data_IF_121946669371
#
_entry.id   IF_121946669371
#
_cell.length_a   1.000
_cell.length_b   1.000
_cell.length_c   1.000
_cell.angle_alpha   90.00
_cell.angle_beta   90.00
_cell.angle_gamma   90.00
#
_symmetry.space_group_name_H-M   'P 1'
#
loop_
_entity.id
_entity.type
_entity.pdbx_description
1 polymer ?
#
# COMPACT_ATOMS: atom_id res chain seq x y z
N UNK A 1 -17.98 -9.35 -19.26
CA UNK A 1 -16.50 -8.82 -18.38
C UNK A 1 -16.45 -7.55 -18.32
N UNK A 2 -17.28 -6.61 -19.11
CA UNK A 2 -17.00 -5.21 -18.75
C UNK A 2 -17.45 -4.56 -17.54
N UNK A 3 -19.28 -5.57 -17.03
CA UNK A 3 -19.75 -5.45 -15.71
C UNK A 3 -18.98 -5.86 -14.53
N UNK A 4 -18.06 -6.75 -14.96
CA UNK A 4 -17.37 -7.65 -13.93
C UNK A 4 -15.97 -6.87 -13.44
N UNK A 5 -15.51 -5.66 -14.23
CA UNK A 5 -14.50 -5.29 -14.37
C UNK A 5 -14.84 -3.62 -13.63
N UNK A 6 -15.92 -3.41 -13.81
CA UNK A 6 -16.85 -2.12 -13.07
C UNK A 6 -17.00 -1.77 -11.74
N UNK A 7 -17.27 -3.47 -11.11
CA UNK A 7 -17.49 -4.35 -9.88
C UNK A 7 -16.59 -4.56 -9.03
N UNK A 8 -15.62 -4.72 -10.02
CA UNK A 8 -14.49 -5.58 -9.21
C UNK A 8 -13.28 -4.45 -9.01
N UNK A 9 -13.38 -3.25 -9.51
CA UNK A 9 -12.64 -2.29 -9.55
C UNK A 9 -13.56 -0.90 -8.34
N UNK A 10 -15.03 -0.83 -8.36
CA UNK A 10 -15.53 -0.10 -7.01
C UNK A 10 -15.15 -0.97 -6.01
N UNK A 11 -15.29 -2.39 -5.73
CA UNK A 11 -14.67 -2.94 -4.50
C UNK A 11 -13.15 -2.80 -3.68
N UNK A 12 -12.21 -3.06 -5.44
CA UNK A 12 -10.96 -2.61 -4.89
C UNK A 12 -10.81 -0.76 -4.18
N UNK A 13 -11.50 0.41 -4.94
CA UNK A 13 -11.52 1.46 -4.79
C UNK A 13 -11.99 1.93 -3.31
N UNK A 14 -13.50 0.71 -3.12
CA UNK A 14 -13.57 1.08 -1.56
C UNK A 14 -12.93 0.13 -0.29
N UNK A 15 -12.29 -1.06 -0.90
CA UNK A 15 -11.39 -1.59 0.19
C UNK A 15 -10.06 -0.44 0.26
N UNK A 16 -9.32 0.41 -1.18
CA UNK A 16 -8.61 1.22 -1.38
C UNK A 16 -8.63 2.36 -0.21
N UNK A 17 -9.76 2.72 -0.19
CA UNK A 17 -10.58 3.59 0.87
C UNK A 17 -10.60 3.75 1.91
N UNK A 18 -10.62 2.37 2.57
CA UNK A 18 -10.90 1.95 4.11
C UNK A 18 -9.83 1.64 4.72
N UNK A 19 -8.57 0.65 4.07
CA UNK A 19 -7.11 0.43 4.58
C UNK A 19 -5.95 1.30 4.16
N UNK A 20 -6.23 2.24 3.24
CA UNK A 20 -5.24 2.93 3.25
C UNK A 20 -4.47 2.11 1.80
N UNK A 21 -2.97 2.46 2.40
CA UNK A 21 -1.95 1.99 1.23
C UNK A 21 -2.55 -0.28 1.45
N UNK A 22 -3.42 -0.78 2.21
CA UNK A 22 -3.22 -1.73 2.33
C UNK A 22 -4.41 -2.36 0.82
N UNK A 23 -5.65 -1.43 0.62
CA UNK A 23 -6.63 -1.98 -0.11
C UNK A 23 -5.74 -2.13 -1.89
N UNK A 24 -4.72 -1.44 -2.25
CA UNK A 24 -3.61 -1.54 -2.89
C UNK A 24 -3.14 -3.88 -3.51
N UNK A 25 -2.94 -3.78 -3.06
CA UNK A 25 -2.57 -5.44 -3.02
C UNK A 25 -3.28 -6.25 -3.42
N UNK A 26 -5.27 -5.77 -3.39
CA UNK A 26 -5.90 -7.09 -3.38
C UNK A 26 -6.01 -6.56 -5.15
N UNK A 27 -5.94 -5.57 -5.56
CA UNK A 27 -6.41 -4.86 -6.76
C UNK A 27 -5.83 -6.55 -8.14
N UNK A 28 -4.80 -6.73 -7.86
CA UNK A 28 -3.64 -7.48 -8.80
C UNK A 28 -3.99 -8.82 -8.68
N UNK A 29 -4.58 -9.83 -7.70
CA UNK A 29 -5.33 -11.30 -7.82
C UNK A 29 -6.56 -10.86 -8.09
N UNK A 30 -6.93 -10.03 -7.97
CA UNK A 30 -8.70 -9.91 -8.40
C UNK A 30 -8.91 -9.85 -9.88
N UNK A 31 -8.10 -8.95 -10.79
CA UNK A 31 -7.68 -9.34 -11.49
C UNK A 31 -7.59 -10.27 -12.35
N UNK A 32 -6.17 -11.38 -11.68
CA UNK A 32 -6.12 -12.54 -11.88
C UNK A 32 -7.50 -13.44 -12.02
N UNK A 33 -8.14 -13.46 -10.99
CA UNK A 33 -8.90 -14.80 -10.84
C UNK A 33 -10.18 -14.52 -11.48
N UNK A 34 -10.62 -13.61 -11.33
CA UNK A 34 -12.42 -12.85 -12.05
C UNK A 34 -11.89 -12.82 -13.62
N UNK A 35 -11.01 -11.87 -13.98
CA UNK A 35 -10.76 -11.69 -15.09
C UNK A 35 -10.03 -12.97 -16.28
N UNK A 36 -9.34 -13.63 -14.96
CA UNK A 36 -8.60 -14.77 -15.60
C UNK A 36 -7.55 -14.37 -16.89
N UNK A 37 -6.93 -13.20 -16.37
CA UNK A 37 -5.56 -12.78 -16.74
C UNK A 37 -4.58 -13.08 -16.21
N UNK A 38 -3.34 -13.36 -17.59
CA UNK A 38 -1.95 -13.49 -16.81
C UNK A 38 -1.72 -11.95 -15.93
N UNK A 39 -0.46 -12.60 -15.02
CA UNK A 39 -0.54 -11.64 -13.83
C UNK A 39 0.66 -10.38 -14.54
N UNK A 40 1.03 -10.93 -15.53
CA UNK A 40 2.21 -9.61 -16.42
C UNK A 40 0.81 -8.43 -16.83
N UNK A 41 -0.08 -9.48 -17.70
CA UNK A 41 -1.19 -8.45 -18.45
C UNK A 41 -2.13 -7.62 -17.24
N UNK A 42 -2.23 -8.18 -16.05
CA UNK A 42 -3.30 -7.28 -14.90
C UNK A 42 -1.99 -6.65 -13.98
N UNK A 43 -0.70 -6.68 -14.11
CA UNK A 43 -0.50 -5.46 -12.99
C UNK A 43 -0.73 -4.53 -13.81
N UNK A 44 -0.15 -3.95 -15.20
CA UNK A 44 -0.04 -2.61 -15.29
C UNK A 44 -1.72 -1.75 -15.55
N UNK A 45 -2.80 -2.32 -14.90
CA UNK A 45 -4.07 -1.97 -15.00
C UNK A 45 -4.07 -2.22 -13.14
N UNK A 46 -3.80 -2.59 -12.83
CA UNK A 46 -3.67 -2.58 -11.22
C UNK A 46 -2.92 -1.50 -10.82
N UNK A 47 -2.05 -1.39 -11.57
CA UNK A 47 -0.67 0.19 -11.40
C UNK A 47 -1.79 1.28 -11.59
N UNK A 48 -2.16 1.00 -12.97
CA UNK A 48 -3.06 2.30 -12.99
C UNK A 48 -3.80 2.57 -12.62
N UNK A 49 -4.81 1.70 -11.85
CA UNK A 49 -6.00 2.42 -11.12
C UNK A 49 -5.31 2.54 -9.93
N UNK A 50 -4.29 1.71 -8.83
CA UNK A 50 -3.46 2.45 -7.68
C UNK A 50 -3.18 3.84 -8.13
N UNK A 51 -2.56 3.97 -9.03
CA UNK A 51 -2.10 5.36 -9.18
C UNK A 51 -2.94 6.77 -9.29
N UNK A 52 -3.98 6.26 -9.69
CA UNK A 52 -5.45 7.33 -10.22
C UNK A 52 -5.77 8.03 -8.40
N UNK A 53 -6.24 6.94 -8.44
CA UNK A 53 -7.12 6.68 -6.78
C UNK A 53 -6.01 6.88 -5.82
N UNK A 54 -4.69 6.52 -5.93
CA UNK A 54 -4.06 6.83 -4.52
C UNK A 54 -3.13 8.66 -5.05
N UNK A 55 -3.20 8.59 -5.96
CA UNK A 55 -2.66 10.73 -6.77
C UNK A 55 -4.13 11.23 -6.19
N UNK A 56 -5.25 10.82 -6.50
CA UNK A 56 -6.13 11.52 -6.07
C UNK A 56 -6.64 11.66 -4.69
N UNK A 57 -6.78 10.36 -3.99
CA UNK A 57 -6.23 10.51 -2.16
C UNK A 57 -5.16 11.65 -1.67
N UNK A 58 -4.01 11.66 -2.48
CA UNK A 58 -2.78 12.70 -2.10
C UNK A 58 -3.05 14.08 -2.24
N UNK A 59 -3.51 14.18 -3.54
CA UNK A 59 -3.85 15.31 -4.00
C UNK A 59 -4.54 15.97 -2.86
N UNK A 60 -5.86 15.17 -2.20
CA UNK A 60 -6.51 15.89 -1.07
C UNK A 60 -6.08 16.20 0.15
N UNK A 61 -5.00 14.98 0.59
CA UNK A 61 -4.19 14.97 1.67
C UNK A 61 -3.10 16.20 1.52
N UNK A 62 -2.37 16.39 0.44
CA UNK A 62 -1.55 17.71 0.39
C UNK A 62 -2.47 18.69 0.17
N UNK A 63 -3.28 19.32 -0.06
CA UNK A 63 -4.71 20.31 0.37
C UNK A 63 -5.20 20.75 1.63
N UNK A 64 -5.28 19.51 2.27
CA UNK A 64 -5.08 19.51 3.68
C UNK A 64 -3.50 19.91 4.71
N UNK A 65 -2.67 19.74 4.25
CA UNK A 65 -1.45 20.04 4.37
C UNK A 65 -0.50 18.79 5.35
N UNK A 66 -1.42 17.76 5.28
CA UNK A 66 -1.07 16.63 6.01
C UNK A 66 -0.10 15.51 5.35
N UNK A 67 0.78 16.29 4.51
CA UNK A 67 1.56 15.40 3.60
C UNK A 67 3.03 15.59 4.23
N UNK A 68 3.76 14.84 4.73
CA UNK A 68 5.10 14.90 4.97
C UNK A 68 5.66 15.25 3.27
N UNK A 69 6.49 16.27 3.11
CA UNK A 69 7.15 16.30 1.89
C UNK A 69 8.63 15.57 1.73
N UNK A 70 9.26 15.82 2.85
CA UNK A 70 10.80 15.53 2.93
C UNK A 70 10.71 13.81 2.88
N UNK A 71 10.07 13.30 3.86
CA UNK A 71 10.00 11.86 3.72
C UNK A 71 9.43 10.86 2.50
N UNK A 72 8.38 11.70 2.17
CA UNK A 72 7.70 11.09 1.11
C UNK A 72 8.51 11.47 -0.53
N UNK A 73 9.30 12.66 -0.49
CA UNK A 73 10.42 13.30 -1.39
C UNK A 73 10.82 11.47 -1.69
N UNK A 74 11.79 11.65 -0.81
CA UNK A 74 13.03 10.51 -0.50
C UNK A 74 12.89 9.15 -0.57
N UNK A 75 11.55 8.62 0.18
CA UNK A 75 11.42 7.36 -0.25
C UNK A 75 10.40 7.04 -1.81
N UNK A 76 9.71 8.19 -2.65
CA UNK A 76 9.78 8.10 -3.94
C UNK A 76 10.39 8.07 -4.91
N UNK A 77 11.72 8.84 -4.54
CA UNK A 77 13.23 8.83 -5.72
C UNK A 77 13.54 7.59 -5.68
N UNK A 78 13.96 6.99 -4.42
CA UNK A 78 14.37 5.75 -4.31
C UNK A 78 13.77 4.88 -4.71
N UNK A 79 12.05 4.69 -4.43
CA UNK A 79 10.80 4.09 -4.98
C UNK A 79 10.86 4.23 -6.69
N UNK A 80 10.79 4.96 -7.02
CA UNK A 80 10.39 5.49 -8.67
C UNK A 80 11.73 4.73 -9.16
N UNK A 81 12.80 4.61 -8.71
CA UNK A 81 14.55 4.48 -9.15
C UNK A 81 14.64 3.16 -9.65
N UNK A 82 14.05 2.13 -8.20
CA UNK A 82 13.62 0.68 -8.24
C UNK A 82 13.00 0.27 -9.06
N UNK A 83 11.80 0.70 -9.03
CA UNK A 83 10.31 0.36 -9.43
C UNK A 83 10.85 -0.60 -11.28
N UNK A 84 11.40 0.24 -11.79
CA UNK A 84 11.74 -0.13 -12.88
C UNK A 84 12.61 -1.66 -13.17
N UNK A 85 13.64 -1.97 -12.13
CA UNK A 85 14.36 -2.81 -11.90
C UNK A 85 13.35 -4.26 -11.38
N UNK A 86 12.43 -3.69 -10.81
CA UNK A 86 11.28 -5.04 -10.20
C UNK A 86 10.48 -5.36 -11.39
N UNK A 87 10.07 -4.47 -12.20
CA UNK A 87 9.26 -4.86 -13.45
C UNK A 87 10.03 -5.49 -14.48
N UNK A 88 11.72 -5.02 -14.54
CA UNK A 88 12.30 -6.23 -15.46
C UNK A 88 12.98 -7.47 -15.16
N UNK A 89 12.59 -7.63 -13.59
CA UNK A 89 12.45 -8.93 -12.89
C UNK A 89 11.39 -9.57 -13.25
N UNK A 90 10.47 -9.26 -13.01
CA UNK A 90 8.96 -9.73 -13.19
C UNK A 90 8.99 -10.03 -14.67
N UNK A 91 9.40 -9.53 -15.82
CA UNK A 91 9.61 -10.39 -17.47
C UNK A 91 10.47 -11.42 -17.36
N UNK A 92 11.66 -11.63 -16.46
CA UNK A 92 12.78 -12.17 -16.49
C UNK A 92 11.73 -13.75 -15.83
N UNK A 93 10.68 -14.05 -14.47
CA UNK A 93 10.45 -15.07 -13.60
C UNK A 93 9.22 -15.72 -14.60
N UNK A 94 9.29 -17.15 -14.12
CA UNK A 94 7.72 -17.34 -14.91
C UNK A 94 6.81 -17.32 -13.31
N UNK A 95 5.51 -17.52 -14.67
CA UNK A 95 4.36 -17.05 -14.00
C UNK A 95 4.10 -17.44 -12.79
N UNK A 96 4.54 -18.41 -12.40
CA UNK A 96 4.10 -19.31 -11.12
C UNK A 96 5.34 -18.90 -10.22
N UNK A 97 6.75 -18.52 -10.43
CA UNK A 97 7.12 -18.52 -8.98
C UNK A 97 6.41 -16.57 -9.15
N UNK A 98 6.06 -15.83 -9.70
CA UNK A 98 5.79 -14.45 -9.72
C UNK A 98 3.89 -15.08 -8.66
N UNK A 99 3.51 -15.97 -8.67
CA UNK A 99 2.37 -16.04 -7.90
C UNK A 99 2.86 -16.72 -6.58
N UNK A 100 3.42 -17.73 -6.34
CA UNK A 100 4.06 -18.05 -4.97
C UNK A 100 4.77 -16.73 -4.16
N UNK A 101 5.53 -16.08 -4.95
CA UNK A 101 6.37 -14.76 -4.34
C UNK A 101 4.86 -13.62 -3.72
N UNK A 102 4.35 -13.53 -4.72
CA UNK A 102 2.93 -12.56 -4.19
C UNK A 102 2.07 -13.26 -3.37
N UNK A 103 1.35 -14.83 -3.12
CA UNK A 103 0.99 -15.51 -2.64
C UNK A 103 1.65 -15.57 -0.57
N UNK A 104 2.87 -15.40 -0.64
CA UNK A 104 3.62 -15.13 0.14
C UNK A 104 3.98 -13.89 0.94
N UNK A 105 3.81 -12.79 -0.18
CA UNK A 105 3.63 -11.55 0.66
C UNK A 105 2.01 -11.48 1.26
N UNK A 106 0.95 -11.91 0.50
CA UNK A 106 -0.28 -11.78 1.09
C UNK A 106 -0.40 -12.13 2.43
N UNK A 107 0.40 -13.93 2.65
CA UNK A 107 0.25 -13.84 3.78
C UNK A 107 0.93 -13.41 5.08
N UNK A 108 1.62 -12.88 4.89
CA UNK A 108 2.44 -12.32 5.68
C UNK A 108 1.62 -10.59 5.89
N UNK A 109 1.14 -10.28 4.83
CA UNK A 109 0.07 -9.09 5.02
C UNK A 109 -0.91 -9.53 6.14
N UNK A 110 -1.62 -10.52 5.58
CA UNK A 110 -2.81 -10.98 6.63
C UNK A 110 -2.25 -11.13 7.44
N UNK A 111 -1.25 -12.09 8.19
CA UNK A 111 -0.47 -12.39 9.40
C UNK A 111 -0.73 -11.00 10.23
N UNK A 112 0.33 -10.15 9.67
CA UNK A 112 0.12 -8.35 10.73
C UNK A 112 -0.97 -8.15 10.87
N UNK A 113 -1.84 -8.11 9.76
CA UNK A 113 -3.70 -7.74 9.74
C UNK A 113 -4.11 -7.98 11.01
N UNK A 114 -4.03 -9.52 11.61
CA UNK A 114 -4.38 -10.08 12.32
C UNK A 114 -3.57 -10.07 13.71
N UNK A 115 -2.03 -9.62 13.72
CA UNK A 115 -1.78 -9.25 14.76
C UNK A 115 -1.84 -7.55 15.49
N UNK A 116 -2.18 -6.73 14.13
CA UNK A 116 -2.64 -6.03 14.65
C UNK A 116 -4.08 -5.75 15.19
N UNK A 117 -4.96 -6.66 14.81
CA UNK A 117 -6.55 -6.47 15.28
C UNK A 117 -6.36 -6.96 16.77
N UNK A 118 -5.37 -8.45 17.25
CA UNK A 118 -5.29 -8.71 18.39
C UNK A 118 -4.93 -8.00 19.60
N UNK A 119 -3.56 -6.90 18.91
CA UNK A 119 -3.45 -6.50 20.16
C UNK A 119 -3.69 -4.73 19.89
N UNK A 120 -4.61 -4.48 19.99
CA UNK A 120 -5.07 -2.84 19.62
C UNK A 120 -4.50 -1.86 20.56
N UNK A 121 -3.71 -2.26 21.92
CA UNK A 121 -3.31 -1.19 23.04
C UNK A 121 -1.65 -0.93 22.47
N UNK A 122 -1.20 -1.42 21.64
CA UNK A 122 0.39 -1.38 20.81
C UNK A 122 0.55 -0.43 20.17
N UNK A 123 -0.61 0.46 19.79
CA UNK A 123 -0.40 1.15 18.24
C UNK A 123 -1.24 2.88 18.69
N UNK A 124 -2.02 2.91 19.73
CA UNK A 124 -2.23 3.60 20.32
C UNK A 124 -1.28 4.49 21.13
N UNK A 125 -0.87 5.65 20.41
CA UNK A 125 -0.46 6.49 21.86
C UNK A 125 -1.30 7.10 22.56
N UNK A 126 -2.04 6.72 22.62
CA UNK A 126 -3.05 7.37 23.58
C UNK A 126 -2.50 8.08 23.96
N UNK A 127 -3.14 9.83 24.37
CA UNK A 127 -3.16 10.68 25.79
C UNK A 127 -2.58 10.34 26.61
N UNK A 128 -1.36 10.15 27.50
CA UNK A 128 -1.51 10.06 28.91
C UNK A 128 -2.64 11.38 29.13
N UNK A 129 -3.18 11.51 29.66
CA UNK A 129 -3.98 12.41 30.19
C UNK A 129 -4.04 12.38 31.72
N UNK A 130 -3.81 11.53 32.12
CA UNK A 130 -2.99 11.12 33.76
C UNK A 130 -1.42 11.07 33.66
N UNK A 131 -1.43 12.08 34.86
CA UNK A 131 0.55 12.45 35.12
C UNK A 131 0.50 11.04 36.19
N UNK A 132 0.08 10.26 37.05
CA UNK A 132 0.23 9.09 37.99
C UNK A 132 0.55 8.15 38.03
N UNK A 133 0.56 7.53 36.47
CA UNK A 133 0.36 6.37 35.76
C UNK A 133 2.21 5.69 34.97
N UNK A 134 2.97 6.57 34.63
CA UNK A 134 3.68 6.22 33.69
C UNK A 134 5.16 5.42 34.43
N UNK A 135 4.91 4.38 34.55
CA UNK A 135 6.17 3.44 34.90
C UNK A 135 7.27 3.37 34.55
N UNK A 136 8.61 3.77 35.03
CA UNK A 136 9.46 4.49 34.13
C UNK A 136 10.67 2.95 33.80
N UNK A 137 9.80 2.15 33.91
CA UNK A 137 10.84 0.90 33.34
C UNK A 137 10.46 0.26 32.21
N UNK A 138 10.95 0.36 30.91
CA UNK A 138 11.31 0.26 29.64
C UNK A 138 11.69 1.37 28.49
N UNK A 139 13.39 1.51 28.40
CA UNK A 139 13.39 2.50 27.50
C UNK A 139 13.27 1.81 26.20
N UNK A 140 11.99 2.32 25.76
CA UNK A 140 12.18 2.03 24.15
C UNK A 140 13.44 2.68 23.12
N UNK A 141 14.12 2.07 22.46
CA UNK A 141 15.11 3.09 21.82
C UNK A 141 14.20 3.81 20.98
N UNK A 142 15.26 5.15 21.80
CA UNK A 142 13.62 6.10 20.57
C UNK A 142 14.09 6.07 19.03
N UNK A 143 12.91 6.72 18.24
CA UNK A 143 12.55 6.00 17.23
C UNK A 143 13.47 6.87 16.16
N UNK A 144 13.93 6.14 14.64
CA UNK A 144 14.65 6.76 13.99
C UNK A 144 14.95 7.96 13.72
N UNK A 145 13.17 7.99 13.29
CA UNK A 145 12.62 9.34 12.99
C UNK A 145 11.65 10.05 13.91
N UNK A 146 12.24 10.69 14.69
CA UNK A 146 11.58 11.54 15.73
C UNK A 146 11.35 12.88 15.44
N UNK A 147 9.84 13.09 15.51
CA UNK A 147 9.17 14.35 15.34
C UNK A 147 9.61 15.41 16.41
N UNK A 148 10.09 16.74 16.16
CA UNK A 148 9.87 17.75 16.84
C UNK A 148 8.01 17.61 17.16
N UNK A 149 8.29 18.02 18.68
CA UNK A 149 6.52 18.55 19.30
C UNK A 149 6.44 19.70 18.84
N UNK A 150 7.32 20.81 19.46
CA UNK A 150 7.49 22.04 18.45
C UNK A 150 6.53 22.63 17.45
N UNK A 151 7.40 21.84 16.41
CA UNK A 151 7.68 22.46 15.03
C UNK A 151 7.26 21.31 14.21
N UNK A 152 6.69 20.18 14.46
CA UNK A 152 6.37 18.86 14.08
C UNK A 152 7.28 18.36 12.35
N UNK A 153 8.42 18.82 12.43
CA UNK A 153 9.46 18.06 11.52
C UNK A 153 10.08 17.19 12.37
N UNK A 154 10.21 16.44 11.08
CA UNK A 154 11.35 15.18 11.70
C UNK A 154 12.58 16.19 11.68
N UNK A 155 13.45 14.82 12.68
CA UNK A 155 14.29 15.25 12.84
C UNK A 155 15.37 14.45 11.89
N UNK A 156 16.30 14.91 11.25
CA UNK A 156 17.09 14.38 10.07
C UNK A 156 18.27 13.56 10.72
N UNK A 157 18.42 12.01 10.82
CA UNK A 157 19.09 11.65 11.58
C UNK A 157 19.82 11.01 10.58
N UNK A 158 21.37 10.62 10.37
CA UNK A 158 21.87 9.28 9.14
C UNK A 158 20.95 7.88 9.45
N UNK A 159 20.78 7.45 10.58
CA UNK A 159 19.86 5.81 10.80
C UNK A 159 18.38 6.13 9.77
N UNK A 160 18.09 7.27 10.34
CA UNK A 160 16.34 7.88 9.83
C UNK A 160 16.33 7.88 8.32
N UNK A 161 17.86 8.70 7.51
CA UNK A 161 17.66 8.65 6.11
C UNK A 161 18.02 7.03 5.53
N UNK A 162 18.63 6.19 6.07
CA UNK A 162 19.40 5.19 5.54
C UNK A 162 18.27 4.41 5.53
N UNK A 163 17.65 4.30 6.77
CA UNK A 163 16.15 3.40 6.68
C UNK A 163 15.01 3.76 5.46
N UNK A 164 14.82 4.88 5.33
CA UNK A 164 13.90 6.00 4.80
C UNK A 164 14.36 5.04 3.23
N UNK A 165 15.79 5.87 2.80
CA UNK A 165 16.02 5.00 1.30
C UNK A 165 15.83 3.40 0.68
N UNK A 166 16.08 2.53 2.21
CA UNK A 166 15.96 0.72 1.86
C UNK A 166 14.31 1.05 1.84
N UNK A 167 13.70 1.51 2.61
CA UNK A 167 12.39 1.18 2.81
C UNK A 167 11.58 1.44 1.35
N UNK A 168 11.55 2.56 0.66
CA UNK A 168 11.41 3.24 -0.60
C UNK A 168 12.03 2.97 -1.65
N UNK A 169 13.59 2.24 -1.81
CA UNK A 169 13.81 1.28 -2.34
C UNK A 169 13.39 0.02 -2.86
N UNK A 170 13.27 -0.67 -1.35
CA UNK A 170 12.44 -2.26 -1.49
C UNK A 170 11.02 -2.18 -1.57
N UNK A 171 10.42 -1.00 -1.84
CA UNK A 171 8.62 -0.69 -1.71
C UNK A 171 8.55 -1.03 -3.19
N UNK A 172 9.56 0.40 -3.78
CA UNK A 172 9.96 0.19 -5.56
C UNK A 172 9.72 -1.04 -6.17
N UNK A 173 10.82 -1.82 -5.95
CA UNK A 173 11.31 -2.79 -6.59
C UNK A 173 9.70 -3.99 -6.31
N UNK A 174 9.87 -4.47 -5.68
CA UNK A 174 8.06 -5.24 -4.73
C UNK A 174 7.36 -4.70 -5.64
N UNK A 175 6.87 -3.42 -5.83
CA UNK A 175 5.88 -2.75 -6.56
C UNK A 175 6.30 -2.83 -7.82
N UNK A 176 7.25 -2.90 -8.87
CA UNK A 176 7.58 -3.12 -9.85
C UNK A 176 6.89 -4.59 -9.97
N UNK A 177 7.74 -5.34 -9.39
CA UNK A 177 7.80 -6.81 -9.76
C UNK A 177 5.95 -7.50 -9.56
N UNK A 178 5.49 -7.35 -8.31
CA UNK A 178 4.40 -7.62 -7.72
C UNK A 178 3.08 -7.11 -8.44
N UNK A 179 3.43 -5.67 -8.76
CA UNK A 179 2.21 -4.75 -9.22
C UNK A 179 1.73 -4.36 -8.29
N UNK A 180 1.80 -3.90 -7.17
CA UNK A 180 1.19 -3.91 -5.88
C UNK A 180 1.43 -2.02 -5.64
N UNK A 181 1.97 -1.57 -6.01
CA UNK A 181 2.30 0.06 -5.71
C UNK A 181 2.90 -0.47 -4.43
N UNK A 182 3.05 -1.20 -4.35
CA UNK A 182 4.38 -0.95 -2.46
C UNK A 182 4.02 -0.39 -1.20
N UNK A 183 3.14 -0.24 -1.32
CA UNK A 183 2.23 0.81 -0.03
C UNK A 183 2.14 -0.33 1.56
N UNK A 184 1.92 -1.32 1.23
CA UNK A 184 1.51 -2.25 2.29
C UNK A 184 3.17 -2.57 3.13
N UNK A 185 4.36 -2.04 2.47
CA UNK A 185 5.63 -2.06 3.52
C UNK A 185 5.55 -0.47 3.50
N UNK A 186 5.52 0.34 3.07
CA UNK A 186 5.94 1.37 3.58
C UNK A 186 5.39 2.00 4.69
N UNK A 187 3.71 2.02 5.05
CA UNK A 187 2.75 2.27 6.11
C UNK A 187 3.35 1.29 7.41
N UNK A 188 3.65 0.28 7.49
CA UNK A 188 4.10 -0.26 8.81
C UNK A 188 5.64 0.10 8.79
N UNK A 189 5.85 0.25 7.90
CA UNK A 189 7.95 0.87 7.94
C UNK A 189 7.36 2.62 8.58
N UNK A 190 6.49 2.68 7.84
CA UNK A 190 6.49 4.44 8.92
C UNK A 190 6.24 4.74 10.31
N UNK A 191 5.50 3.99 10.75
CA UNK A 191 4.34 3.56 11.84
C UNK A 191 5.86 2.90 12.94
N UNK A 192 7.14 2.51 12.08
CA UNK A 192 7.93 1.37 13.25
C UNK A 192 8.94 2.59 13.67
N UNK A 193 9.09 3.32 12.41
CA UNK A 193 10.33 4.26 12.41
C UNK A 193 9.99 5.66 12.71
N UNK A 194 8.65 6.53 12.78
CA UNK A 194 8.69 7.54 13.06
C UNK A 194 7.36 7.64 14.17
N UNK A 195 7.27 8.67 15.20
CA UNK A 195 5.83 9.38 16.12
C UNK A 195 5.19 10.24 14.82
N UNK A 196 4.79 9.74 13.95
CA UNK A 196 3.97 10.28 13.06
C UNK A 196 2.25 9.80 13.17
N UNK A 197 1.50 10.69 13.37
CA UNK A 197 0.12 10.64 13.59
C UNK A 197 -0.48 9.34 12.41
N UNK A 198 -1.09 8.50 12.36
CA UNK A 198 -1.45 7.90 11.16
C UNK A 198 -1.89 8.49 10.26
N UNK A 199 -2.90 9.14 10.25
CA UNK A 199 -3.27 10.17 9.51
C UNK A 199 -1.95 10.94 8.36
N UNK A 200 -1.34 11.31 9.12
CA UNK A 200 -0.06 11.90 8.23
C UNK A 200 0.86 10.84 8.02
N UNK A 201 0.81 9.10 8.10
CA UNK A 201 1.67 8.70 7.46
C UNK A 201 0.63 8.16 6.43
N UNK A 202 -0.40 7.64 6.54
CA UNK A 202 -1.42 7.17 5.39
C UNK A 202 -1.51 8.18 4.26
N UNK A 203 -1.16 9.48 4.63
CA UNK A 203 -1.69 10.48 3.55
C UNK A 203 -0.25 10.74 2.80
N UNK A 204 0.94 10.44 3.51
CA UNK A 204 2.41 10.58 3.44
C UNK A 204 2.76 9.12 2.24
N UNK A 205 2.17 8.11 2.54
CA UNK A 205 2.08 6.91 1.89
C UNK A 205 1.67 6.64 0.58
N UNK A 206 0.16 7.22 0.55
CA UNK A 206 -0.34 7.47 -0.28
C UNK A 206 0.06 8.17 -1.40
N UNK A 207 0.50 9.69 -1.51
CA UNK A 207 1.79 10.07 -2.28
C UNK A 207 2.74 9.23 -2.83
N UNK A 208 3.73 8.53 -1.70
CA UNK A 208 4.49 7.56 -2.11
C UNK A 208 4.07 6.51 -3.43
N UNK A 209 3.06 5.95 -2.69
CA UNK A 209 2.15 4.94 -3.39
C UNK A 209 2.00 5.32 -5.41
N UNK A 210 1.38 7.07 -5.49
CA UNK A 210 0.97 6.92 -6.67
C UNK A 210 2.16 7.56 -7.37
N UNK A 211 3.29 7.69 -6.70
CA UNK A 211 4.39 8.09 -7.83
C UNK A 211 5.40 6.82 -7.97
N UNK A 212 5.28 6.06 -7.24
CA UNK A 212 5.86 4.56 -7.47
C UNK A 212 5.37 3.79 -8.41
N UNK A 213 3.91 3.93 -7.96
CA UNK A 213 2.89 2.63 -8.97
C UNK A 213 3.10 3.36 -10.75
N UNK A 214 2.95 4.76 -10.64
CA UNK A 214 2.76 5.59 -11.83
C UNK A 214 4.29 5.12 -13.04
N UNK A 215 5.64 5.11 -11.73
CA UNK A 215 6.97 5.25 -12.63
C UNK A 215 6.67 3.48 -12.71
N UNK A 216 6.58 2.29 -12.44
CA UNK A 216 5.74 0.89 -12.48
C UNK A 216 5.27 0.72 -13.49
N UNK A 217 3.84 1.34 -13.48
CA UNK A 217 3.04 1.15 -14.16
C UNK A 217 3.40 1.49 -16.14
N UNK A 218 3.94 3.08 -16.11
CA UNK A 218 4.82 3.07 -16.76
C UNK A 218 5.86 2.77 -17.66
N UNK A 219 6.60 2.16 -16.47
CA UNK A 219 7.62 0.59 -17.36
C UNK A 219 6.79 -0.23 -17.53
N UNK A 220 6.25 -1.01 -17.11
CA UNK A 220 5.47 -1.82 -17.75
C UNK A 220 4.18 -1.58 -19.34
N UNK A 221 3.97 -0.39 -19.42
CA UNK A 221 3.24 0.45 -21.00
C UNK A 221 4.30 0.08 -21.72
N UNK A 222 5.59 0.67 -21.49
CA UNK A 222 6.40 0.77 -22.44
C UNK A 222 7.45 -0.52 -22.65
N UNK A 223 7.03 -1.86 -21.65
CA UNK A 223 7.43 -2.81 -22.31
C UNK A 223 6.15 -4.11 -23.40
N UNK A 224 4.70 -3.43 -23.28
CA UNK A 224 4.02 -4.61 -24.24
C UNK A 224 2.94 -3.77 -24.08
N UNK A 225 1.80 -4.03 -24.51
CA UNK A 225 0.46 -4.25 -25.18
C UNK A 225 -0.85 -4.18 -23.94
N UNK A 226 -1.15 -2.76 -23.34
CA UNK A 226 -2.02 -2.78 -22.40
C UNK A 226 -3.62 -3.38 -22.82
N UNK A 227 -4.18 -3.85 -22.32
CA UNK A 227 -5.71 -4.22 -22.25
C UNK A 227 -6.66 -2.52 -21.97
N UNK A 228 -6.71 -2.12 -22.86
CA UNK A 228 -6.85 -0.77 -22.98
C UNK A 228 -8.97 -0.91 -22.70
N UNK A 229 -9.24 -2.00 -23.26
CA UNK A 229 -10.68 -2.12 -23.10
C UNK A 229 -10.98 -2.66 -21.42
N UNK A 230 -10.02 -3.28 -20.76
CA UNK A 230 -10.57 -3.58 -19.63
C UNK A 230 -9.99 -2.73 -18.48
N UNK A 231 -8.74 -1.69 -18.97
CA UNK A 231 -7.96 -1.25 -18.12
C UNK A 231 -8.95 0.67 -17.70
N UNK A 232 -9.46 1.36 -19.11
CA UNK A 232 -10.36 2.31 -18.56
C UNK A 232 -11.21 1.88 -17.90
N UNK A 233 -12.33 0.92 -17.92
CA UNK A 233 -13.56 0.90 -16.78
C UNK A 233 -12.83 0.13 -15.45
N UNK A 234 -11.98 -0.30 -15.45
CA UNK A 234 -11.79 -0.89 -14.04
C UNK A 234 -10.77 0.68 -13.31
N UNK A 235 -9.75 1.51 -14.31
CA UNK A 235 -9.53 2.72 -13.50
C UNK A 235 -10.46 3.07 -13.10
N UNK A 236 -11.79 3.70 -13.69
CA UNK A 236 -12.59 4.69 -13.66
C UNK A 236 -13.74 4.20 -12.29
N UNK A 237 -13.82 2.94 -12.20
CA UNK A 237 -14.71 2.15 -11.57
C UNK A 237 -14.11 2.39 -10.17
N UNK A 238 -12.85 2.05 -9.59
CA UNK A 238 -11.67 2.26 -8.83
C UNK A 238 -11.51 3.49 -8.13
N UNK A 239 -11.87 4.46 -9.02
CA UNK A 239 -11.76 5.88 -8.66
C UNK A 239 -12.86 6.59 -7.80
N UNK A 240 -14.24 5.73 -8.82
CA UNK A 240 -15.18 5.72 -8.25
C UNK A 240 -15.41 5.08 -6.62
N UNK A 241 -15.27 3.87 -6.79
CA UNK A 241 -15.08 3.30 -5.56
C UNK A 241 -14.27 3.92 -4.20
N UNK A 242 -13.54 4.64 -4.33
CA UNK A 242 -12.57 4.98 -3.56
C UNK A 242 -13.09 6.13 -2.64
N UNK A 243 -13.95 6.96 -3.57
CA UNK A 243 -14.82 8.15 -3.77
C UNK A 243 -16.03 7.97 -2.42
N UNK A 244 -16.89 7.34 -3.14
CA UNK A 244 -17.44 6.20 -2.07
C UNK A 244 -17.14 5.51 -0.54
N UNK A 245 -15.90 5.21 -0.74
CA UNK A 245 -15.46 4.65 0.19
C UNK A 245 -14.72 5.20 1.12
N UNK A 246 -14.60 6.86 0.85
CA UNK A 246 -13.88 7.72 1.88
C UNK A 246 -14.95 8.36 2.92
N UNK A 247 -16.20 8.23 1.92
CA UNK A 247 -17.77 8.56 3.08
C UNK A 247 -17.89 7.57 3.90
N UNK A 248 -18.03 6.76 3.33
CA UNK A 248 -18.02 5.50 4.29
C UNK A 248 -17.48 4.88 5.51
N UNK A 249 -15.99 5.93 4.92
CA UNK A 249 -15.36 5.19 6.27
C UNK A 249 -15.35 5.83 7.38
N UNK A 250 -16.09 7.43 7.53
CA UNK A 250 -16.14 7.98 8.61
C UNK A 250 -17.18 7.03 9.50
N UNK A 251 -18.10 6.40 8.66
CA UNK A 251 -19.07 5.78 9.59
C UNK A 251 -18.94 4.00 10.28
N UNK A 252 -17.65 3.60 9.50
CA UNK A 252 -17.01 2.13 9.77
C UNK A 252 -16.11 1.81 10.47
N UNK A 253 -15.66 1.41 11.90
CA UNK A 253 -14.74 1.42 12.86
C UNK A 253 -13.44 1.08 12.56
N UNK A 254 -12.32 1.11 12.51
CA UNK A 254 -11.00 0.91 11.28
C UNK A 254 -10.73 -0.28 11.69
N UNK A 255 -10.66 -1.40 12.76
CA UNK A 255 -10.58 -2.45 13.53
C UNK A 255 -11.74 -3.49 12.57
N UNK A 256 -12.68 -3.44 12.15
CA UNK A 256 -13.62 -4.18 10.99
C UNK A 256 -13.05 -3.82 9.62
N UNK A 257 -12.21 -3.02 9.56
CA UNK A 257 -11.64 -3.06 8.26
C UNK A 257 -10.54 -3.79 7.86
N UNK A 258 -9.53 -3.59 9.03
CA UNK A 258 -8.05 -4.61 8.94
C UNK A 258 -8.91 -5.65 8.62
N UNK A 259 -9.44 -6.61 9.93
CA UNK A 259 -10.17 -8.07 9.72
C UNK A 259 -10.46 -7.93 8.61
N UNK A 260 -11.87 -7.49 7.86
CA UNK A 260 -12.22 -7.92 6.47
C UNK A 260 -11.07 -8.00 5.39
N UNK A 261 -9.95 -7.22 5.33
CA UNK A 261 -8.60 -7.08 4.87
C UNK A 261 -7.62 -8.21 5.07
N UNK A 262 -7.60 -8.46 5.85
CA UNK A 262 -6.99 -9.84 6.76
C UNK A 262 -7.66 -11.25 6.05
N UNK A 263 -8.81 -11.73 6.28
CA UNK A 263 -9.48 -12.42 5.56
C UNK A 263 -9.42 -12.78 3.85
N UNK A 264 -9.59 -11.68 3.66
CA UNK A 264 -9.67 -11.52 1.98
C UNK A 264 -8.45 -11.85 1.55
N UNK A 265 -7.42 -11.11 2.29
CA UNK A 265 -6.36 -11.25 1.93
C UNK A 265 -5.67 -13.09 2.24
N UNK A 266 -5.95 -13.60 2.81
CA UNK A 266 -5.66 -15.07 3.55
C UNK A 266 -6.45 -15.93 2.29
N UNK A 267 -7.46 -15.86 2.28
CA UNK A 267 -8.53 -16.42 1.30
C UNK A 267 -7.93 -16.34 -0.30
N UNK A 268 -7.52 -15.25 -0.38
CA UNK A 268 -6.95 -15.03 -1.99
C UNK A 268 -5.26 -15.64 -2.15
N UNK A 269 -4.66 -15.86 -1.15
CA UNK A 269 -3.63 -16.38 -0.93
C UNK A 269 -3.78 -17.94 -1.35
N UNK A 270 -4.68 -18.35 -0.10
CA UNK A 270 -4.81 -19.84 -0.19
C UNK A 270 -5.45 -20.19 -2.08
N UNK A 271 -5.99 -19.42 -2.17
CA UNK A 271 -6.54 -19.88 -3.72
C UNK A 271 -5.55 -19.37 -4.62
N UNK A 272 -4.91 -18.93 -4.62
CA UNK A 272 -3.59 -18.80 -5.63
C UNK A 272 -2.41 -19.41 -4.95
N UNK A 273 -2.35 -19.92 -3.82
CA UNK A 273 -1.29 -21.40 -4.03
C UNK A 273 -1.89 -22.36 -4.06
N UNK A 274 -3.21 -22.69 -4.53
CA UNK A 274 -4.04 -24.16 -4.52
C UNK A 274 -4.20 -23.66 -5.98
N UNK A 275 -4.06 -22.65 -6.73
CA UNK A 275 -4.32 -22.66 -8.57
C UNK A 275 -2.20 -22.86 -9.31
N UNK A 276 -1.73 -22.53 -8.40
CA UNK A 276 -0.60 -22.35 -8.51
C UNK A 276 0.18 -24.20 -8.03
N UNK A 277 -0.42 -25.23 -7.60
CA UNK A 277 0.14 -26.35 -7.08
C UNK A 277 -0.20 -27.56 -8.05
N UNK A 278 -2.32 -26.65 -8.88
CA UNK A 278 -2.55 -28.04 -9.42
C UNK A 278 -1.97 -27.43 -11.25
#
# INVERSE_FOLDING_TARGET
>A
SMLLSLTLGIFVGLMLAMTGAGGAILSLPLLVFFLHMNMLDAAPIALMAVTVSSGFAAMLGLHKGVVRYKAATLLAVFGVIFAPLGVYVAHQLPETILKVLFSLVLVVVAVRAFQKYQTPTLLIGDDCDDPSGCDEDEAKPAPACAVNPATSKLFWTAPCTKRLILTGGFSGFISGLLGVGGGFIIVPTLHSISNLETKMIVATSLAVIALVSMASALSYVGGGDVLWNIAIPYVSATLVGMLFGRVLHSKIPSHISVLIFGLLSLSIAGLMLFKSLI
#
